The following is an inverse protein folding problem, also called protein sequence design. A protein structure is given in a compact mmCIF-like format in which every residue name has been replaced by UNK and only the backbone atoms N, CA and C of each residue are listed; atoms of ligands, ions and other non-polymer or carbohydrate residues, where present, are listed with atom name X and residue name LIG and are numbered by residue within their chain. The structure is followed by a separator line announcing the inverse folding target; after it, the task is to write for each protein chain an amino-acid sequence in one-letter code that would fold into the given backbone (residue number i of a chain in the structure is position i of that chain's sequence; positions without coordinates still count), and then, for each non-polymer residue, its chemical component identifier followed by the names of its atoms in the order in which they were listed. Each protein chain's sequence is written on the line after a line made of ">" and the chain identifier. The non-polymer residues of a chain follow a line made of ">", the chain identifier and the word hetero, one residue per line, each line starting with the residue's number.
data_IF_456746513202
#
_entry.id   IF_456746513202
#
_cell.length_a   1.000
_cell.length_b   1.000
_cell.length_c   1.000
_cell.angle_alpha   90.00
_cell.angle_beta   90.00
_cell.angle_gamma   90.00
#
_symmetry.space_group_name_H-M   'P 1'
#
loop_
_entity.id
_entity.type
_entity.pdbx_description
1 polymer ?
#
# COMPACT_ATOMS: atom_id res chain seq x y z
N UNK A 1 -2.71 -10.23 -10.03
CA UNK A 1 -1.98 -9.02 -9.49
C UNK A 1 -3.44 -7.73 -9.34
N UNK A 2 -3.36 -6.92 -8.44
CA UNK A 2 -3.99 -5.85 -8.39
C UNK A 2 -3.50 -4.11 -8.77
N UNK A 3 -3.63 -3.51 -9.29
CA UNK A 3 -3.30 -1.98 -8.77
C UNK A 3 -3.80 -1.53 -7.61
N UNK A 4 -2.84 -1.21 -6.85
CA UNK A 4 -2.79 -0.70 -5.57
C UNK A 4 -2.67 0.86 -5.20
N UNK A 5 -2.16 2.02 -5.85
CA UNK A 5 -1.79 3.18 -6.39
C UNK A 5 -1.23 3.46 -7.72
N UNK A 6 -1.77 4.56 -7.99
CA UNK A 6 -1.04 5.55 -9.28
C UNK A 6 -1.17 6.82 -9.52
N UNK A 7 0.02 7.84 -9.51
CA UNK A 7 -0.11 8.70 -9.86
C UNK A 7 0.68 9.68 -10.63
N UNK A 8 0.96 10.58 -10.47
CA UNK A 8 2.45 11.62 -10.51
C UNK A 8 3.79 10.79 -9.67
N UNK A 9 5.14 10.45 -10.60
CA UNK A 9 5.91 9.66 -10.61
C UNK A 9 6.48 10.58 -8.95
N UNK A 10 6.68 11.31 -8.88
CA UNK A 10 6.29 12.25 -7.58
C UNK A 10 6.02 12.61 -6.68
N UNK A 11 4.81 12.38 -6.71
CA UNK A 11 3.91 12.38 -5.39
C UNK A 11 3.99 10.89 -5.04
N UNK A 12 3.77 9.80 -6.14
CA UNK A 12 3.79 8.46 -5.71
C UNK A 12 4.92 7.88 -4.89
N UNK A 13 6.26 8.98 -5.07
CA UNK A 13 7.30 8.59 -4.34
C UNK A 13 7.60 9.69 -2.93
N UNK A 14 7.37 10.42 -3.01
CA UNK A 14 7.19 11.73 -1.78
C UNK A 14 5.96 11.42 -0.98
N UNK A 15 4.37 11.37 -1.73
CA UNK A 15 3.91 11.20 -1.17
C UNK A 15 2.89 9.72 -1.27
N UNK A 16 3.41 8.59 -1.01
CA UNK A 16 2.69 7.39 -0.73
C UNK A 16 1.27 7.56 -0.22
N UNK A 17 -0.09 6.79 -0.58
CA UNK A 17 -0.93 7.11 0.34
C UNK A 17 -1.38 5.53 0.36
N UNK A 18 -1.21 4.76 -0.08
CA UNK A 18 -1.48 2.95 -0.04
C UNK A 18 -0.36 2.54 1.15
N UNK A 19 -0.67 1.97 2.04
CA UNK A 19 0.15 1.24 3.39
C UNK A 19 1.72 0.47 2.37
N UNK A 20 1.08 -0.13 1.28
CA UNK A 20 1.68 -1.14 0.48
C UNK A 20 2.91 -0.36 -0.02
N UNK A 21 2.56 0.82 -1.00
CA UNK A 21 3.62 1.83 -1.87
C UNK A 21 4.41 2.54 -0.32
N UNK A 22 3.70 3.15 0.70
CA UNK A 22 4.73 3.41 1.86
C UNK A 22 5.81 2.33 2.47
N UNK A 23 5.56 1.41 2.39
CA UNK A 23 6.14 -0.34 2.66
C UNK A 23 7.63 -0.47 1.56
N UNK A 24 7.42 0.15 0.28
CA UNK A 24 8.40 -0.44 -0.95
C UNK A 24 8.86 1.03 -0.58
N UNK A 25 8.60 1.94 -0.16
CA UNK A 25 9.64 3.27 -0.67
C UNK A 25 10.62 3.25 0.68
N UNK A 26 9.91 2.78 2.08
CA UNK A 26 10.57 2.75 3.04
C UNK A 26 11.41 1.23 3.23
N UNK A 27 11.23 0.67 2.03
CA UNK A 27 12.37 -0.73 2.36
C UNK A 27 13.65 -0.11 0.94
N UNK A 28 13.07 0.71 0.35
CA UNK A 28 14.31 1.08 -0.95
C UNK A 28 15.54 1.34 -0.08
N UNK A 29 16.83 0.90 -0.66
CA UNK A 29 18.01 1.18 -0.78
C UNK A 29 18.06 2.83 -0.62
N UNK A 30 18.95 3.36 0.49
CA UNK A 30 19.89 4.93 0.51
C UNK A 30 20.95 4.81 -0.09
N UNK A 31 21.69 5.55 -0.77
CA UNK A 31 22.88 4.62 -1.40
C UNK A 31 24.30 5.35 -0.37
N UNK A 32 23.85 6.20 0.78
CA UNK A 32 24.57 6.82 1.47
C UNK A 32 24.49 6.08 2.89
N UNK A 33 25.49 5.21 3.13
CA UNK A 33 25.48 4.34 3.85
C UNK A 33 25.43 4.67 5.21
N UNK A 34 25.69 5.99 5.54
CA UNK A 34 25.27 6.38 7.33
C UNK A 34 23.94 6.83 7.02
N UNK A 35 22.69 6.83 5.89
CA UNK A 35 21.50 7.27 5.90
C UNK A 35 20.46 5.79 6.00
N UNK A 36 19.94 5.66 7.02
CA UNK A 36 18.76 4.58 6.84
C UNK A 36 17.37 4.89 7.06
N UNK A 37 16.49 4.79 6.17
CA UNK A 37 15.01 4.47 6.02
C UNK A 37 14.65 4.00 6.75
N UNK A 38 13.36 4.68 7.83
CA UNK A 38 12.79 3.85 9.13
C UNK A 38 12.06 2.75 8.59
N UNK A 39 11.94 0.93 8.61
CA UNK A 39 11.50 0.21 8.18
C UNK A 39 10.16 0.32 8.43
N UNK A 40 8.79 0.50 7.65
CA UNK A 40 7.65 -0.12 8.26
C UNK A 40 7.76 -1.67 8.32
N UNK A 41 7.17 -1.82 9.24
CA UNK A 41 7.05 -3.65 9.63
C UNK A 41 5.52 -3.96 8.81
N UNK A 42 5.87 -4.68 8.44
CA UNK A 42 5.02 -5.40 7.64
C UNK A 42 5.25 -6.82 7.81
N UNK A 43 3.83 -6.90 8.71
CA UNK A 43 4.17 -8.52 9.20
C UNK A 43 3.69 -9.43 8.22
N UNK A 44 3.86 -10.67 8.54
CA UNK A 44 2.52 -12.08 7.62
C UNK A 44 3.45 -12.20 6.28
N UNK A 45 3.21 -14.09 6.46
CA UNK A 45 3.83 -14.45 5.11
C UNK A 45 3.76 -13.54 3.36
N UNK A 46 4.38 -13.41 2.94
CA UNK A 46 3.50 -13.64 1.15
C UNK A 46 2.50 -14.75 0.91
N UNK A 47 1.72 -14.65 0.42
CA UNK A 47 0.13 -15.44 0.51
C UNK A 47 0.57 -16.13 -0.88
N UNK A 48 0.60 -17.22 -0.79
CA UNK A 48 0.91 -18.60 -2.32
C UNK A 48 -0.58 -18.27 -2.65
N UNK A 49 -0.82 -17.70 -3.65
CA UNK A 49 -2.21 -17.36 -4.41
C UNK A 49 -2.55 -17.86 -5.25
N UNK A 50 -3.28 -19.30 -4.72
CA UNK A 50 -4.03 -20.05 -5.62
C UNK A 50 -5.88 -19.71 -4.90
N UNK A 51 -6.40 -19.06 -5.70
CA UNK A 51 -7.65 -18.34 -5.74
C UNK A 51 -8.08 -17.57 -4.76
N UNK A 52 -7.45 -16.37 -4.31
CA UNK A 52 -7.19 -15.40 -3.21
C UNK A 52 -8.89 -14.08 -3.01
N UNK A 53 -8.97 -14.73 -1.97
CA UNK A 53 -10.83 -14.18 -1.36
C UNK A 53 -10.64 -12.70 -2.11
N UNK A 54 -11.69 -12.21 -2.05
CA UNK A 54 -12.52 -11.30 -2.74
C UNK A 54 -12.00 -9.60 -2.69
N UNK A 55 -11.36 -9.54 -0.89
CA UNK A 55 -10.85 -8.67 -0.17
C UNK A 55 -9.51 -8.04 -0.95
N UNK A 56 -8.77 -7.06 -0.02
CA UNK A 56 -7.78 -6.02 -0.28
C UNK A 56 -6.89 -7.09 -0.49
N UNK A 57 -5.84 -7.44 -1.44
CA UNK A 57 -4.85 -8.07 -1.46
C UNK A 57 -3.75 -8.08 -0.06
N UNK A 58 -3.31 -6.61 0.44
CA UNK A 58 -2.57 -6.48 1.16
C UNK A 58 -3.38 -6.75 2.56
N UNK A 59 -4.72 -6.94 2.79
CA UNK A 59 -5.61 -6.79 4.29
C UNK A 59 -4.33 -7.63 5.05
N UNK A 60 -4.04 -8.88 5.29
CA UNK A 60 -3.56 -9.63 5.70
C UNK A 60 -1.68 -9.19 6.33
N UNK A 61 -1.42 -8.84 5.98
CA UNK A 61 -0.14 -7.93 5.63
C UNK A 61 -0.18 -6.29 6.06
N UNK A 62 -1.21 -5.88 6.08
CA UNK A 62 -1.61 -4.24 6.45
C UNK A 62 -1.96 -3.80 7.72
N UNK A 63 -0.48 -2.49 8.19
CA UNK A 63 -0.75 -2.95 9.28
C UNK A 63 -1.75 -1.76 9.91
N UNK A 64 -2.17 -1.56 9.26
CA UNK A 64 -3.57 -0.04 9.22
C UNK A 64 -5.51 -1.12 8.88
N UNK A 65 -5.07 -2.49 8.39
CA UNK A 65 -6.00 -3.17 8.11
C UNK A 65 -7.25 -2.86 9.76
N UNK A 66 -8.29 -2.86 9.23
CA UNK A 66 -9.79 -3.19 9.73
C UNK A 66 -10.59 -3.49 9.38
N UNK A 67 -12.04 -3.80 10.01
CA UNK A 67 -13.13 -5.20 9.94
C UNK A 67 -13.84 -4.47 8.08
N UNK A 68 -14.24 -3.20 8.11
CA UNK A 68 -14.57 -2.96 7.13
C UNK A 68 -13.68 -3.51 5.40
N UNK A 69 -12.27 -3.66 5.75
CA UNK A 69 -11.27 -4.40 4.85
C UNK A 69 -11.34 -5.97 4.89
N UNK A 70 -11.76 -6.51 5.84
CA UNK A 70 -12.05 -7.58 6.29
C UNK A 70 -13.36 -8.35 5.52
N UNK A 71 -14.50 -7.29 5.50
CA UNK A 71 -15.79 -7.47 5.40
C UNK A 71 -16.20 -6.91 4.11
N UNK A 72 -15.14 -6.50 3.31
CA UNK A 72 -15.35 -5.55 1.98
C UNK A 72 -14.93 -6.34 0.83
N UNK A 73 -15.12 -6.00 -0.34
CA UNK A 73 -14.21 -6.24 -1.37
C UNK A 73 -12.96 -5.57 -1.63
N UNK A 74 -12.02 -5.92 -2.83
CA UNK A 74 -11.21 -4.89 -3.19
C UNK A 74 -11.95 -3.77 -3.12
N UNK A 75 -11.18 -2.47 -2.33
CA UNK A 75 -11.50 -1.36 -2.71
C UNK A 75 -11.24 -1.22 -4.07
N UNK A 76 -12.01 -0.15 -5.17
CA UNK A 76 -11.58 0.59 -6.18
C UNK A 76 -10.80 1.78 -6.14
N UNK A 77 -9.75 1.78 -7.34
CA UNK A 77 -9.12 3.06 -7.49
C UNK A 77 -10.30 4.10 -6.94
N UNK A 78 -9.54 4.86 -5.83
CA UNK A 78 -10.55 6.46 -5.94
C UNK A 78 -9.60 7.66 -5.61
N UNK A 79 -9.45 8.36 -6.55
CA UNK A 79 -8.63 9.56 -6.61
C UNK A 79 -8.45 10.43 -4.74
N UNK A 80 -7.20 10.54 -4.35
CA UNK A 80 -7.05 11.19 -3.33
C UNK A 80 -6.46 12.52 -2.83
N UNK A 81 -6.79 12.66 -4.46
CA UNK A 81 -6.66 14.55 -4.96
C UNK A 81 -5.10 14.25 -5.70
N UNK A 82 -5.42 15.57 -6.73
CA UNK A 82 -4.59 15.77 -7.65
C UNK A 82 -4.41 14.96 -9.02
N UNK A 83 -5.48 13.57 -8.79
CA UNK A 83 -4.92 12.92 -10.11
C UNK A 83 -4.08 11.37 -9.47
N UNK A 84 -4.13 11.41 -8.05
CA UNK A 84 -3.40 10.69 -7.55
C UNK A 84 -4.61 9.52 -6.71
N UNK A 85 -4.54 7.98 -7.39
CA UNK A 85 -5.12 7.31 -7.41
C UNK A 85 -4.70 6.26 -6.18
N UNK A 86 -5.75 5.80 -5.49
CA UNK A 86 -5.54 4.59 -4.36
C UNK A 86 -6.59 3.54 -4.22
N UNK A 87 -5.83 2.24 -4.11
CA UNK A 87 -7.52 1.17 -3.45
C UNK A 87 -7.39 0.81 -2.75
N UNK A 88 -7.53 1.93 -1.70
CA UNK A 88 -7.31 1.34 0.15
C UNK A 88 -9.38 2.73 0.45
N UNK A 89 -9.48 1.86 1.71
CA UNK A 89 -10.89 2.30 2.27
C UNK A 89 -10.39 3.32 3.29
N UNK A 90 -8.63 3.75 3.69
CA UNK A 90 -8.72 4.61 4.78
C UNK A 90 -7.50 5.43 4.24
N UNK A 91 -6.53 5.55 2.75
CA UNK A 91 -5.56 6.24 2.21
C UNK A 91 -6.81 7.45 1.86
N UNK A 92 -5.95 8.99 2.60
CA UNK A 92 -5.70 10.05 2.67
C UNK A 92 -5.09 10.77 1.77
N UNK A 93 -5.52 11.76 1.32
CA UNK A 93 -4.12 12.81 0.34
C UNK A 93 -3.99 13.66 1.24
#
# INVERSE_FOLDING_TARGET
>A
GKIVETGDTEEVLHNPVHPYTRALIAAAPVPDPAVKRAPIAISGAIPVAIDPLPRCRFYGRCPIATDLCRDSDHPPLTDTGGGHLAACYLAQG
#
